data_IF_644932661789
#
_entry.id   IF_644932661789
#
_cell.length_a   1.000
_cell.length_b   1.000
_cell.length_c   1.000
_cell.angle_alpha   90.00
_cell.angle_beta   90.00
_cell.angle_gamma   90.00
#
_symmetry.space_group_name_H-M   'P 1'
#
loop_
_entity.id
_entity.type
_entity.pdbx_description
1 polymer ?
#
# COMPACT_ATOMS: atom_id res chain seq x y z
N UNK A 1 28.84 31.93 23.48
CA UNK A 1 29.52 31.08 23.12
C UNK A 1 28.01 29.88 22.71
N UNK A 2 27.48 29.95 22.00
CA UNK A 2 26.46 29.15 21.42
C UNK A 2 27.22 27.91 20.71
N UNK A 3 26.99 26.51 20.97
CA UNK A 3 27.39 25.27 21.29
C UNK A 3 26.29 25.24 19.71
N UNK A 4 26.81 25.39 18.83
CA UNK A 4 26.29 24.63 17.34
C UNK A 4 26.14 22.79 17.87
N UNK A 5 24.62 22.61 17.91
CA UNK A 5 24.32 21.05 18.38
C UNK A 5 24.49 20.88 16.34
N UNK A 6 25.71 19.73 16.21
CA UNK A 6 25.45 19.46 14.93
C UNK A 6 24.73 18.29 14.87
N UNK A 7 23.86 18.12 14.27
CA UNK A 7 22.45 17.43 14.22
C UNK A 7 23.31 16.39 12.94
N UNK A 8 23.60 15.14 14.02
CA UNK A 8 23.60 14.16 13.11
C UNK A 8 22.66 13.57 12.30
N UNK A 9 23.06 13.80 10.47
CA UNK A 9 22.07 13.58 9.49
C UNK A 9 21.89 12.17 10.02
N UNK A 10 20.80 11.79 10.63
CA UNK A 10 20.16 10.14 10.52
C UNK A 10 20.33 9.34 9.40
N UNK A 11 21.20 8.43 9.74
CA UNK A 11 21.40 7.32 8.42
C UNK A 11 20.46 7.15 7.59
N UNK A 12 19.74 7.09 6.57
CA UNK A 12 18.49 6.40 6.09
C UNK A 12 18.46 4.79 6.39
N UNK A 13 17.27 4.28 7.09
CA UNK A 13 17.15 3.38 7.16
C UNK A 13 16.11 2.65 5.81
N UNK A 14 16.49 1.90 5.37
CA UNK A 14 15.68 1.38 3.92
C UNK A 14 14.27 0.74 4.41
N UNK A 15 14.24 0.28 5.51
CA UNK A 15 13.39 -0.35 6.28
C UNK A 15 12.12 0.38 7.45
N UNK A 16 12.57 1.73 6.97
CA UNK A 16 11.53 2.85 7.17
C UNK A 16 10.60 3.58 6.46
N UNK A 17 9.34 3.48 6.19
CA UNK A 17 8.52 4.22 5.03
C UNK A 17 8.98 5.78 5.51
N UNK A 18 9.18 6.40 4.38
CA UNK A 18 9.80 7.93 4.25
C UNK A 18 8.64 8.44 5.16
N UNK A 19 7.84 8.40 5.21
CA UNK A 19 6.42 9.07 6.08
C UNK A 19 6.93 9.30 7.58
N UNK A 20 7.69 7.81 8.32
CA UNK A 20 8.11 7.50 9.52
C UNK A 20 9.17 8.54 9.54
N UNK A 21 10.17 8.65 8.83
CA UNK A 21 11.14 9.59 8.76
C UNK A 21 10.72 11.31 8.65
N UNK A 22 9.31 11.37 8.84
CA UNK A 22 8.89 13.01 8.20
C UNK A 22 8.44 13.07 9.80
N UNK A 23 7.50 12.02 10.03
CA UNK A 23 7.15 12.21 11.38
C UNK A 23 7.94 11.93 13.18
N UNK A 24 8.68 12.57 12.96
CA UNK A 24 9.85 12.05 13.67
C UNK A 24 9.41 11.84 15.30
N UNK A 25 9.28 10.40 14.95
CA UNK A 25 8.76 10.16 16.49
C UNK A 25 9.77 9.27 17.20
N UNK A 26 10.20 10.65 18.38
CA UNK A 26 10.99 10.57 18.90
C UNK A 26 11.34 9.01 19.62
N UNK A 27 12.14 7.94 19.16
CA UNK A 27 12.55 7.05 19.71
C UNK A 27 13.02 7.35 21.63
N UNK A 28 12.28 6.53 22.26
CA UNK A 28 12.80 6.43 23.18
C UNK A 28 14.24 5.76 23.68
N UNK A 29 14.35 4.91 23.07
CA UNK A 29 15.37 3.76 23.10
C UNK A 29 16.09 3.10 21.60
N UNK A 30 17.47 3.18 21.70
CA UNK A 30 18.05 2.30 20.31
C UNK A 30 17.39 1.05 20.79
N UNK A 31 17.03 0.03 21.46
CA UNK A 31 16.79 -1.80 21.43
C UNK A 31 15.69 -1.58 21.20
N UNK A 32 14.38 -0.98 22.12
CA UNK A 32 13.36 -1.13 21.95
C UNK A 32 11.98 0.19 22.28
N UNK A 33 11.30 0.04 21.20
CA UNK A 33 10.54 1.06 20.97
C UNK A 33 8.66 0.43 20.64
N UNK A 34 8.18 0.69 21.29
CA UNK A 34 6.83 0.12 21.72
C UNK A 34 5.51 1.46 20.59
N UNK A 35 4.84 1.17 19.59
CA UNK A 35 3.87 1.79 19.19
C UNK A 35 2.67 1.88 19.58
N UNK A 36 1.58 2.23 19.68
CA UNK A 36 0.23 2.38 19.34
C UNK A 36 -0.35 2.55 18.05
N UNK A 37 -0.52 2.15 16.65
CA UNK A 37 -0.84 3.12 15.84
C UNK A 37 -2.25 3.05 15.82
N UNK A 38 -3.56 3.89 15.56
CA UNK A 38 -4.67 4.38 16.02
C UNK A 38 -5.32 5.50 14.57
N UNK A 39 -6.29 4.84 14.03
CA UNK A 39 -7.05 6.02 13.23
C UNK A 39 -8.52 5.30 13.47
N UNK A 40 -9.34 6.99 14.25
CA UNK A 40 -10.58 6.49 14.50
C UNK A 40 -11.28 7.85 14.07
N UNK A 41 -12.39 7.68 13.42
CA UNK A 41 -13.93 8.68 13.60
C UNK A 41 -15.46 8.31 13.43
N UNK A 42 -15.84 9.28 13.37
CA UNK A 42 -17.24 9.24 12.72
C UNK A 42 -17.21 9.42 11.62
N UNK A 43 -18.17 8.10 10.52
CA UNK A 43 -18.04 8.82 9.09
C UNK A 43 -19.63 8.32 8.86
N UNK A 44 -19.67 9.64 8.27
CA UNK A 44 -21.26 9.69 7.35
C UNK A 44 -21.13 9.65 5.88
N UNK A 45 -21.85 8.15 5.70
CA UNK A 45 -22.24 7.70 4.53
C UNK A 45 -23.27 8.47 3.33
N UNK A 46 -22.99 8.91 2.17
CA UNK A 46 -23.57 9.06 0.85
C UNK A 46 -23.70 8.68 0.03
N UNK A 47 -24.92 7.79 -0.70
CA UNK A 47 -25.06 7.50 -2.17
C UNK A 47 -26.54 7.74 -2.72
N UNK A 48 -26.84 8.43 -3.34
CA UNK A 48 -27.95 9.12 -3.40
C UNK A 48 -28.89 9.78 -2.64
N UNK A 49 -27.91 10.10 -1.43
CA UNK A 49 -28.50 11.00 -0.38
C UNK A 49 -27.85 9.82 1.00
N UNK A 50 -28.39 10.36 2.01
CA UNK A 50 -27.79 9.56 3.12
C UNK A 50 -27.74 8.45 3.46
N UNK A 51 -26.93 7.64 3.84
CA UNK A 51 -26.99 5.90 4.34
C UNK A 51 -26.88 5.67 4.81
N UNK A 52 -25.61 5.93 5.93
CA UNK A 52 -25.52 5.33 7.64
C UNK A 52 -24.52 6.79 7.95
N UNK A 53 -24.35 6.61 9.31
CA UNK A 53 -23.31 7.01 9.96
C UNK A 53 -23.18 6.57 11.32
N UNK A 54 -21.67 6.23 11.61
CA UNK A 54 -21.19 5.17 12.55
C UNK A 54 -19.66 5.32 12.91
N UNK A 55 -19.27 5.05 14.20
CA UNK A 55 -17.73 5.44 14.49
C UNK A 55 -17.18 4.09 14.52
N UNK A 56 -15.93 3.91 13.58
CA UNK A 56 -15.10 3.34 13.21
C UNK A 56 -13.80 3.52 13.79
N UNK A 57 -12.98 2.37 14.13
CA UNK A 57 -11.93 2.13 14.28
C UNK A 57 -11.03 1.55 12.95
N UNK A 58 -10.79 2.60 12.25
CA UNK A 58 -9.99 2.02 11.00
C UNK A 58 -9.04 1.06 10.93
N UNK A 59 -8.16 1.51 12.03
CA UNK A 59 -6.97 1.25 12.30
C UNK A 59 -5.92 1.27 13.97
N UNK A 60 -6.11 0.39 13.97
CA UNK A 60 -5.45 -0.24 15.55
C UNK A 60 -4.52 -1.62 15.29
N UNK A 61 -3.05 -1.00 15.68
CA UNK A 61 -1.97 -1.62 15.46
C UNK A 61 -1.08 -1.48 16.57
N UNK A 62 -0.46 -2.47 17.20
CA UNK A 62 0.57 -2.59 17.96
C UNK A 62 2.19 -2.86 17.08
N UNK A 63 2.98 -2.26 17.29
CA UNK A 63 4.33 -2.36 16.41
C UNK A 63 5.16 -2.22 17.57
N UNK A 64 6.15 -2.94 17.83
CA UNK A 64 7.58 -3.21 18.15
C UNK A 64 8.84 -3.28 17.09
N UNK A 65 9.58 -2.55 17.70
CA UNK A 65 10.80 -2.37 17.04
C UNK A 65 12.20 -1.60 17.51
N UNK A 66 13.20 -2.20 17.23
CA UNK A 66 14.34 -1.68 17.98
C UNK A 66 16.13 -2.16 17.03
N UNK A 67 17.03 -1.73 17.68
CA UNK A 67 18.27 -2.32 17.46
C UNK A 67 18.91 -3.14 18.16
N UNK A 68 19.01 -4.73 18.18
CA UNK A 68 19.80 -5.73 19.66
C UNK A 68 21.01 -5.20 19.81
N UNK A 69 22.07 -4.80 18.21
CA UNK A 69 23.18 -4.50 18.47
C UNK A 69 23.27 -3.55 16.85
N UNK A 70 24.80 -3.19 16.70
CA UNK A 70 24.75 -2.19 15.65
C UNK A 70 24.51 -2.49 14.33
N UNK A 71 24.29 -4.18 14.14
CA UNK A 71 24.27 -4.58 12.77
C UNK A 71 22.89 -5.71 12.88
N UNK A 72 22.41 -5.78 14.00
CA UNK A 72 21.13 -6.60 14.24
C UNK A 72 20.04 -5.59 15.04
N UNK A 73 18.81 -5.54 13.89
CA UNK A 73 17.47 -5.01 13.92
C UNK A 73 16.10 -5.98 14.22
N UNK A 74 15.48 -5.71 14.55
CA UNK A 74 13.57 -6.79 14.57
C UNK A 74 12.87 -5.85 14.09
N UNK A 75 11.55 -6.07 14.02
CA UNK A 75 10.76 -5.51 13.63
C UNK A 75 9.40 -6.67 13.71
N UNK A 76 8.63 -5.91 14.48
CA UNK A 76 6.85 -6.37 14.78
C UNK A 76 6.01 -5.31 14.46
N UNK A 77 5.07 -5.77 13.46
CA UNK A 77 3.47 -4.92 13.80
C UNK A 77 2.58 -5.77 13.80
N UNK A 78 1.74 -5.74 14.30
CA UNK A 78 0.19 -6.49 13.86
C UNK A 78 -1.11 -5.58 14.04
N UNK A 79 -1.96 -5.58 13.02
CA UNK A 79 -3.31 -5.51 13.18
C UNK A 79 -4.29 -5.70 14.26
N UNK A 80 -4.69 -5.30 15.55
CA UNK A 80 -5.44 -5.58 16.36
C UNK A 80 -7.02 -5.81 15.79
N UNK A 81 -7.66 -5.27 14.75
CA UNK A 81 -8.42 -5.08 14.25
C UNK A 81 -9.34 -6.10 13.14
N UNK A 82 -8.25 -6.90 12.80
CA UNK A 82 -8.11 -8.09 12.51
C UNK A 82 -7.62 -9.65 12.65
N UNK A 83 -8.81 -10.85 11.95
CA UNK A 83 -8.64 -11.40 12.52
C UNK A 83 -7.03 -12.23 12.39
N UNK A 84 -6.83 -13.10 13.56
CA UNK A 84 -5.58 -13.76 13.62
C UNK A 84 -5.45 -15.44 13.26
N UNK A 85 -6.42 -16.05 12.18
CA UNK A 85 -6.25 -16.94 12.02
C UNK A 85 -5.49 -17.01 10.77
N UNK A 86 -4.46 -18.23 10.62
CA UNK A 86 -3.06 -18.52 10.03
C UNK A 86 -3.60 -19.66 8.85
N UNK A 87 -4.94 -20.17 8.98
CA UNK A 87 -5.51 -21.42 7.79
C UNK A 87 -5.41 -21.13 6.69
N UNK A 88 -4.77 -21.83 5.88
CA UNK A 88 -4.43 -21.22 3.98
C UNK A 88 -3.87 -20.30 3.89
N UNK A 89 -2.86 -19.72 4.84
CA UNK A 89 -1.59 -18.83 4.66
C UNK A 89 -0.41 -19.61 4.47
N UNK A 90 0.49 -19.08 3.37
CA UNK A 90 1.65 -19.65 3.08
C UNK A 90 2.85 -19.83 3.46
N UNK A 91 2.54 -18.77 4.53
CA UNK A 91 3.87 -18.65 5.65
C UNK A 91 3.22 -18.67 7.00
N UNK A 92 2.13 -19.43 7.14
CA UNK A 92 1.70 -19.64 8.58
C UNK A 92 1.30 -18.41 9.40
N UNK A 93 1.51 -17.43 8.68
CA UNK A 93 0.89 -15.98 9.57
C UNK A 93 -0.32 -15.71 9.08
N UNK A 94 -1.04 -14.86 9.98
CA UNK A 94 -1.86 -14.57 10.08
C UNK A 94 -2.00 -13.05 8.76
N UNK A 95 -2.79 -13.15 7.99
CA UNK A 95 -3.28 -11.30 7.21
C UNK A 95 -2.78 -10.11 8.51
N UNK A 96 -3.00 -10.52 9.33
CA UNK A 96 -3.25 -9.65 10.58
C UNK A 96 -1.48 -9.07 10.83
N UNK A 97 -0.55 -9.92 10.82
CA UNK A 97 0.63 -9.48 11.17
C UNK A 97 1.29 -9.03 10.04
N UNK A 98 1.75 -7.33 9.99
CA UNK A 98 2.40 -6.60 8.81
C UNK A 98 3.26 -6.55 8.44
N UNK A 99 4.46 -6.70 9.92
CA UNK A 99 5.90 -7.25 9.79
C UNK A 99 6.31 -8.59 11.07
N UNK A 100 7.13 -8.92 10.93
CA UNK A 100 7.33 -10.09 11.59
C UNK A 100 8.85 -10.66 10.95
N UNK A 101 9.90 -10.22 11.70
CA UNK A 101 11.49 -10.10 10.95
C UNK A 101 12.65 -9.45 11.49
N UNK A 102 13.96 -9.98 10.74
CA UNK A 102 15.27 -8.80 11.43
C UNK A 102 16.00 -8.54 10.25
N UNK A 103 16.64 -7.22 10.37
CA UNK A 103 17.16 -6.83 9.57
C UNK A 103 18.77 -6.77 10.32
N UNK A 104 19.48 -7.02 8.93
CA UNK A 104 21.19 -7.21 9.23
C UNK A 104 21.69 -6.10 8.63
N UNK A 105 22.81 -5.33 9.21
CA UNK A 105 23.61 -4.66 8.62
C UNK A 105 24.71 -5.39 8.07
N UNK A 106 25.09 -5.63 6.65
CA UNK A 106 26.08 -6.52 6.89
C UNK A 106 27.52 -5.27 6.48
N UNK A 107 27.46 -4.22 6.16
CA UNK A 107 28.18 -3.18 6.00
C UNK A 107 27.69 -1.34 5.92
N UNK A 108 28.34 -0.32 5.65
CA UNK A 108 27.78 0.32 5.48
C UNK A 108 26.98 0.93 4.11
N UNK A 109 26.92 0.03 3.22
CA UNK A 109 26.20 -0.36 1.85
C UNK A 109 25.28 -1.76 1.52
N UNK A 110 25.50 -2.52 2.84
CA UNK A 110 24.37 -3.46 2.33
C UNK A 110 23.80 -4.01 3.23
N UNK A 111 22.42 -3.77 3.33
CA UNK A 111 21.68 -4.45 4.12
C UNK A 111 20.54 -5.92 4.08
N UNK A 112 20.31 -6.52 4.67
CA UNK A 112 19.57 -7.30 4.45
C UNK A 112 18.32 -7.82 5.58
N UNK A 113 16.75 -7.55 5.34
CA UNK A 113 15.87 -8.05 6.14
C UNK A 113 15.51 -9.42 5.59
N UNK A 114 15.12 -10.12 6.15
CA UNK A 114 13.99 -11.67 6.38
C UNK A 114 13.24 -11.73 7.48
N UNK A 115 12.43 -12.06 6.74
CA UNK A 115 10.92 -12.33 7.36
C UNK A 115 9.79 -11.93 6.74
N UNK A 116 8.43 -11.21 7.18
CA UNK A 116 7.63 -10.99 6.68
C UNK A 116 7.72 -9.56 6.61
N UNK A 117 7.15 -8.73 5.62
CA UNK A 117 7.39 -7.53 5.06
C UNK A 117 7.09 -6.83 4.29
N UNK A 118 6.55 -5.55 3.87
CA UNK A 118 6.11 -4.69 2.82
C UNK A 118 6.64 -4.66 1.74
N UNK A 119 5.89 -5.16 0.63
CA UNK A 119 6.58 -5.27 -0.58
C UNK A 119 7.60 -3.77 -0.98
N UNK A 120 8.21 -4.35 -1.80
CA UNK A 120 9.27 -2.93 -2.36
C UNK A 120 8.14 -2.19 -3.25
N UNK A 121 7.29 -2.29 -3.64
CA UNK A 121 6.12 -2.19 -4.56
C UNK A 121 6.45 -0.43 -5.22
N UNK A 122 7.34 0.19 -4.90
CA UNK A 122 7.21 1.59 -4.87
C UNK A 122 5.97 2.68 -4.73
N UNK A 123 5.95 4.03 -4.95
CA UNK A 123 5.12 4.60 -5.36
C UNK A 123 4.76 5.27 -3.95
N UNK A 124 4.82 6.78 -3.76
CA UNK A 124 4.97 7.59 -2.95
C UNK A 124 3.47 7.16 -1.40
N UNK A 125 2.51 7.10 -2.34
CA UNK A 125 1.00 6.50 -1.44
C UNK A 125 1.58 5.26 -0.69
N UNK A 126 2.54 4.17 -1.46
CA UNK A 126 2.49 3.22 -1.18
C UNK A 126 2.96 3.01 0.24
N UNK A 127 4.39 3.87 0.20
CA UNK A 127 5.23 4.11 1.36
C UNK A 127 4.45 4.83 2.44
N UNK A 128 3.69 5.51 2.66
CA UNK A 128 3.06 6.39 3.79
C UNK A 128 2.40 5.16 4.96
N UNK A 129 2.57 5.93 6.23
CA UNK A 129 2.04 4.72 7.13
C UNK A 129 0.80 5.01 6.89
N UNK A 130 -0.05 3.23 6.65
CA UNK A 130 -1.44 3.16 6.72
C UNK A 130 -2.27 4.03 7.41
N UNK A 131 -1.90 4.36 8.45
CA UNK A 131 -2.72 5.34 10.06
C UNK A 131 -3.04 6.57 9.23
N UNK A 132 -1.67 7.10 8.22
CA UNK A 132 -2.34 8.66 7.51
C UNK A 132 -2.71 8.26 6.34
N UNK A 133 -3.48 7.30 5.88
CA UNK A 133 -4.68 7.47 4.61
C UNK A 133 -5.77 7.15 5.52
N UNK A 134 -6.44 7.96 4.67
CA UNK A 134 -8.02 8.18 4.53
C UNK A 134 -8.79 7.32 3.56
N UNK A 135 -8.05 7.37 2.38
CA UNK A 135 -8.63 6.39 1.18
C UNK A 135 -7.26 5.93 0.31
N UNK A 136 -7.22 4.81 -0.26
CA UNK A 136 -6.22 4.10 -1.10
C UNK A 136 -6.75 4.06 -2.50
N UNK A 137 -5.70 4.07 -3.37
CA UNK A 137 -5.88 4.05 -4.76
C UNK A 137 -6.46 2.60 -4.71
N UNK A 138 -7.31 2.04 -5.61
CA UNK A 138 -7.43 0.95 -5.91
C UNK A 138 -6.10 -0.11 -6.20
N UNK A 139 -5.39 0.68 -7.05
CA UNK A 139 -3.92 -0.20 -7.09
C UNK A 139 -3.51 -0.78 -6.15
N UNK A 140 -3.51 -0.17 -4.82
CA UNK A 140 -3.00 -0.11 -3.49
C UNK A 140 -4.44 -0.78 -2.30
N UNK A 141 -4.75 -0.76 -2.80
CA UNK A 141 -6.25 -1.56 -1.79
C UNK A 141 -6.18 -3.03 -2.45
N UNK A 142 -6.20 -3.32 -3.58
CA UNK A 142 -6.66 -4.75 -3.85
C UNK A 142 -5.29 -4.98 -4.50
N UNK A 143 -4.16 -5.04 -3.60
CA UNK A 143 -3.07 -5.65 -3.42
C UNK A 143 -2.42 -6.68 -2.00
N UNK A 144 -1.73 -7.79 -2.07
CA UNK A 144 -1.24 -8.18 -1.34
C UNK A 144 -0.11 -7.19 -0.84
N UNK A 145 0.31 -7.06 -0.06
CA UNK A 145 1.16 -5.75 0.85
C UNK A 145 2.22 -6.39 1.70
N UNK A 146 1.71 -7.27 2.45
CA UNK A 146 2.91 -7.65 3.16
C UNK A 146 2.57 -9.45 2.80
N UNK A 147 4.24 -9.80 2.87
CA UNK A 147 4.22 -10.85 2.12
C UNK A 147 6.08 -11.58 3.04
N UNK A 148 6.09 -12.91 3.52
CA UNK A 148 7.30 -13.18 3.60
C UNK A 148 8.45 -13.35 2.82
N UNK A 149 9.70 -13.06 3.25
CA UNK A 149 11.04 -13.43 2.29
C UNK A 149 11.74 -12.60 2.60
N UNK A 150 12.84 -12.25 1.70
CA UNK A 150 14.18 -11.67 1.91
C UNK A 150 13.56 -9.94 0.86
N UNK A 151 14.44 -8.92 1.23
CA UNK A 151 15.07 -7.96 0.87
C UNK A 151 16.66 -7.54 0.92
N UNK A 152 16.87 -7.50 0.16
CA UNK A 152 18.81 -6.64 -0.08
C UNK A 152 18.68 -5.43 -0.68
N UNK A 153 19.18 -4.31 0.28
CA UNK A 153 19.19 -3.03 0.17
C UNK A 153 20.46 -2.95 -0.09
N UNK A 154 21.02 -2.17 -1.07
CA UNK A 154 22.26 -1.74 -1.56
C UNK A 154 22.49 0.14 -1.64
N UNK A 155 22.76 0.84 -0.87
CA UNK A 155 23.14 2.23 -1.10
C UNK A 155 24.30 3.29 -1.40
N UNK A 156 23.88 3.09 -2.85
CA UNK A 156 25.18 3.88 -3.39
C UNK A 156 25.71 4.91 -3.14
N UNK A 157 24.78 5.70 -2.64
CA UNK A 157 25.27 7.04 -1.58
C UNK A 157 24.18 6.66 -0.37
N UNK A 158 24.34 7.94 0.30
CA UNK A 158 23.46 8.04 1.51
C UNK A 158 22.10 8.16 1.34
N UNK A 159 21.86 8.96 -0.21
CA UNK A 159 20.44 9.60 -0.30
C UNK A 159 20.20 8.34 -1.89
N UNK A 160 20.75 8.18 -2.14
CA UNK A 160 20.67 7.05 -3.01
C UNK A 160 20.64 5.19 -2.47
N UNK A 161 19.51 4.39 -2.72
CA UNK A 161 19.36 3.04 -2.34
C UNK A 161 18.76 2.46 -3.58
N UNK A 162 19.35 1.23 -3.90
CA UNK A 162 18.27 0.43 -4.87
C UNK A 162 18.32 -1.07 -3.73
N UNK A 163 17.30 -1.02 -3.61
CA UNK A 163 16.59 -2.89 -3.17
C UNK A 163 16.04 -3.77 -4.19
N UNK A 164 16.96 -5.28 -3.82
CA UNK A 164 16.10 -6.27 -4.39
C UNK A 164 15.26 -6.92 -3.63
N UNK A 165 14.01 -7.46 -3.56
CA UNK A 165 13.23 -7.98 -2.63
C UNK A 165 12.83 -9.01 -3.82
N UNK A 166 12.77 -10.31 -3.03
CA UNK A 166 12.18 -11.57 -3.35
C UNK A 166 11.46 -12.06 -2.46
N UNK A 167 9.62 -12.48 -2.13
CA UNK A 167 8.62 -12.31 -1.54
C UNK A 167 7.92 -13.39 -1.83
N UNK A 168 6.84 -14.14 -1.21
CA UNK A 168 6.14 -15.15 -1.66
C UNK A 168 5.05 -13.91 -2.17
N UNK A 169 4.39 -14.64 -3.46
CA UNK A 169 3.58 -13.90 -4.02
C UNK A 169 1.87 -13.86 -3.76
N UNK A 170 1.88 -14.41 -2.47
CA UNK A 170 0.35 -14.37 -2.18
C UNK A 170 0.57 -14.89 -0.99
N UNK A 171 -0.41 -14.06 0.17
CA UNK A 171 -0.60 -15.06 1.09
C UNK A 171 -1.39 -15.94 1.71
N UNK A 172 -2.31 -16.16 0.78
CA UNK A 172 -3.49 -17.34 0.62
C UNK A 172 -2.83 -18.35 -0.10
N UNK A 173 -4.15 -19.48 0.02
CA UNK A 173 -3.95 -20.20 -1.20
C UNK A 173 -4.05 -20.10 -2.33
N UNK A 174 -3.78 -20.63 -3.85
CA UNK A 174 -3.91 -20.58 -4.77
C UNK A 174 -5.36 -20.48 -5.69
N UNK A 175 -5.86 -21.76 -4.99
CA UNK A 175 -7.66 -21.51 -5.09
C UNK A 175 -8.13 -20.41 -4.53
N UNK A 176 -8.08 -19.85 -3.29
CA UNK A 176 -8.62 -18.49 -2.34
C UNK A 176 -8.38 -17.42 -3.73
N UNK A 177 -6.92 -17.64 -3.70
CA UNK A 177 -6.34 -15.86 -4.81
C UNK A 177 -6.86 -15.82 -6.32
N UNK A 178 -7.14 -17.01 -7.21
CA UNK A 178 -7.44 -17.02 -8.41
C UNK A 178 -9.00 -17.33 -8.52
N UNK A 179 -9.37 -17.30 -7.46
CA UNK A 179 -11.39 -18.27 -7.20
C UNK A 179 -11.68 -18.81 -8.44
N UNK A 180 -10.64 -20.40 -7.82
CA UNK A 180 -10.43 -21.31 -8.73
C UNK A 180 -11.80 -22.32 -8.29
N UNK A 181 -12.97 -22.56 -9.17
CA UNK A 181 -13.96 -23.17 -8.83
C UNK A 181 -14.65 -24.08 -9.77
N UNK A 182 -15.52 -24.77 -9.56
CA UNK A 182 -15.62 -25.78 -10.76
C UNK A 182 -16.66 -24.64 -11.45
N UNK A 183 -16.54 -25.19 -12.82
CA UNK A 183 -17.45 -24.56 -14.28
C UNK A 183 -18.39 -25.04 -13.82
N UNK A 184 -19.67 -24.88 -14.95
CA UNK A 184 -21.02 -24.61 -14.92
C UNK A 184 -21.58 -26.44 -15.20
N UNK A 185 -19.97 -27.17 -16.20
CA UNK A 185 -20.45 -28.39 -16.07
C UNK A 185 -19.98 -29.88 -14.78
N UNK A 186 -18.99 -28.95 -14.09
CA UNK A 186 -18.51 -29.10 -12.40
C UNK A 186 -16.81 -29.99 -13.07
N UNK A 187 -16.31 -29.27 -13.84
CA UNK A 187 -14.90 -29.43 -13.81
C UNK A 187 -14.44 -28.18 -13.24
N UNK A 188 -12.99 -28.77 -12.67
CA UNK A 188 -11.80 -27.77 -12.41
C UNK A 188 -11.03 -26.93 -13.70
N UNK A 189 -10.60 -26.01 -13.92
CA UNK A 189 -9.91 -25.47 -14.62
C UNK A 189 -8.44 -26.21 -14.23
N UNK A 190 -8.07 -26.05 -15.76
CA UNK A 190 -6.52 -26.42 -15.78
C UNK A 190 -5.75 -25.29 -15.72
N UNK A 191 -5.66 -24.94 -14.42
CA UNK A 191 -4.93 -23.95 -13.92
C UNK A 191 -3.94 -24.12 -12.94
N UNK A 192 -2.86 -24.22 -12.77
CA UNK A 192 -1.99 -24.63 -11.98
C UNK A 192 -0.83 -23.68 -10.96
N UNK A 193 -0.90 -23.77 -9.68
CA UNK A 193 0.06 -22.91 -8.99
C UNK A 193 1.50 -23.14 -9.74
N UNK A 194 2.82 -21.95 -10.23
CA UNK A 194 3.66 -22.41 -10.46
C UNK A 194 4.49 -23.06 -9.20
N UNK A 195 5.70 -23.80 -9.41
CA UNK A 195 6.61 -24.42 -8.38
C UNK A 195 7.02 -23.39 -7.05
N UNK A 196 7.43 -21.89 -7.72
CA UNK A 196 7.96 -21.34 -6.66
C UNK A 196 7.42 -19.96 -7.00
N UNK A 197 6.18 -19.81 -6.06
CA UNK A 197 5.05 -18.71 -6.34
C UNK A 197 5.69 -17.77 -5.19
N UNK A 198 6.48 -16.67 -6.35
CA UNK A 198 7.62 -15.56 -5.97
C UNK A 198 7.54 -13.96 -6.57
N UNK A 199 7.55 -13.24 -6.35
CA UNK A 199 7.59 -12.24 -6.45
C UNK A 199 8.65 -11.41 -6.44
N UNK A 200 9.87 -10.68 -7.49
CA UNK A 200 10.88 -10.32 -7.42
C UNK A 200 10.74 -8.78 -7.88
N UNK A 201 11.14 -8.00 -7.06
CA UNK A 201 11.01 -6.33 -7.02
C UNK A 201 12.24 -5.77 -6.92
N UNK A 202 13.00 -5.09 -7.94
CA UNK A 202 13.66 -4.17 -7.86
C UNK A 202 12.88 -2.55 -7.72
N UNK A 203 13.47 -1.69 -6.53
CA UNK A 203 13.25 -0.43 -6.18
C UNK A 203 14.43 -0.15 -6.02
N UNK A 204 14.35 1.41 -6.33
CA UNK A 204 15.35 2.59 -6.25
C UNK A 204 14.14 3.52 -5.69
N UNK A 205 14.98 4.41 -4.10
CA UNK A 205 14.85 5.51 -3.52
C UNK A 205 15.78 6.23 -3.46
N UNK A 206 15.11 7.98 -4.18
CA UNK A 206 15.95 8.44 -3.84
C UNK A 206 15.67 9.37 -3.26
N UNK A 207 16.44 10.64 -2.81
CA UNK A 207 16.21 11.74 -1.81
C UNK A 207 17.37 12.46 -2.52
N UNK A 208 16.76 13.49 -2.93
CA UNK A 208 17.74 14.85 -3.45
C UNK A 208 17.65 16.16 -2.66
N UNK A 209 18.35 16.52 -1.51
CA UNK A 209 18.33 16.99 -0.69
C UNK A 209 17.26 17.43 0.25
N UNK A 210 16.39 16.29 0.68
CA UNK A 210 15.20 16.15 0.74
C UNK A 210 13.86 17.12 0.26
N UNK A 211 14.58 17.62 -0.48
CA UNK A 211 13.52 18.45 -1.50
C UNK A 211 12.86 17.45 -2.64
N UNK A 212 13.35 16.96 -2.94
CA UNK A 212 12.76 15.77 -4.28
C UNK A 212 12.86 14.73 -3.83
N UNK A 213 12.06 13.55 -3.33
CA UNK A 213 12.38 12.40 -3.67
C UNK A 213 11.27 11.43 -4.71
N UNK A 214 12.02 10.12 -4.77
CA UNK A 214 11.55 9.39 -5.50
C UNK A 214 11.40 7.81 -4.82
N UNK A 215 10.55 7.37 -5.26
CA UNK A 215 10.39 5.41 -5.65
C UNK A 215 9.94 5.09 -6.40
N UNK A 216 10.73 4.19 -7.09
CA UNK A 216 10.24 3.50 -8.26
C UNK A 216 10.80 2.19 -8.41
N UNK A 217 9.94 1.52 -8.81
CA UNK A 217 10.17 -0.18 -9.03
C UNK A 217 9.17 -0.60 -10.29
N UNK A 218 9.71 -1.85 -10.26
CA UNK A 218 9.89 -2.86 -11.43
C UNK A 218 9.40 -4.13 -10.60
N UNK A 219 8.48 -4.72 -11.07
CA UNK A 219 7.84 -6.40 -10.11
C UNK A 219 7.42 -7.15 -11.66
N UNK A 220 8.39 -8.36 -11.17
CA UNK A 220 7.55 -9.49 -11.73
C UNK A 220 7.22 -10.63 -10.99
N UNK A 221 5.97 -11.18 -10.67
CA UNK A 221 5.19 -12.00 -9.63
C UNK A 221 5.17 -12.94 -10.69
N UNK A 222 5.16 -14.50 -10.16
CA UNK A 222 4.57 -15.87 -10.77
C UNK A 222 3.29 -15.82 -10.14
N UNK A 223 2.21 -16.25 -10.73
CA UNK A 223 0.89 -16.24 -10.58
C UNK A 223 0.59 -17.42 -10.80
N UNK A 224 0.85 -17.98 -11.62
CA UNK A 224 0.47 -19.57 -12.08
C UNK A 224 1.50 -19.94 -13.09
N UNK A 225 1.63 -21.63 -13.39
CA UNK A 225 2.48 -22.05 -14.30
C UNK A 225 2.17 -21.55 -15.53
N UNK A 226 2.99 -20.38 -16.25
CA UNK A 226 3.24 -20.14 -17.14
C UNK A 226 2.36 -18.77 -17.37
N UNK A 227 2.08 -18.13 -15.92
CA UNK A 227 1.52 -16.90 -15.92
C UNK A 227 1.58 -16.12 -14.96
N UNK A 228 2.07 -14.84 -15.06
CA UNK A 228 2.76 -13.63 -14.55
C UNK A 228 1.66 -12.18 -14.57
N UNK A 229 2.62 -11.65 -13.33
CA UNK A 229 2.01 -10.45 -13.41
C UNK A 229 3.28 -9.50 -13.82
N UNK A 230 3.28 -8.31 -13.71
CA UNK A 230 4.11 -6.75 -13.98
C UNK A 230 3.31 -5.86 -12.99
N UNK A 231 4.17 -5.20 -13.09
CA UNK A 231 3.70 -3.72 -12.13
C UNK A 231 4.99 -3.30 -11.94
N UNK A 232 5.00 -1.47 -12.62
CA UNK A 232 5.30 -0.60 -12.04
C UNK A 232 4.80 0.42 -11.63
N UNK A 233 6.15 1.24 -11.22
CA UNK A 233 5.39 2.44 -10.22
C UNK A 233 6.32 3.36 -10.27
N UNK A 234 6.29 4.62 -10.13
CA UNK A 234 7.25 5.70 -10.62
C UNK A 234 6.40 7.14 -9.25
N UNK A 235 7.05 6.72 -8.01
CA UNK A 235 6.56 7.48 -7.22
C UNK A 235 7.56 9.00 -6.99
N UNK A 236 6.83 10.31 -7.27
CA UNK A 236 8.06 11.45 -6.73
C UNK A 236 7.41 12.54 -6.03
N UNK A 237 8.14 12.92 -5.09
CA UNK A 237 7.48 13.34 -4.02
C UNK A 237 8.11 14.92 -4.29
N UNK A 238 7.92 16.20 -4.17
CA UNK A 238 8.39 17.31 -3.82
C UNK A 238 7.98 18.03 -2.33
N UNK A 239 9.05 18.60 -1.89
CA UNK A 239 8.76 18.97 -0.18
C UNK A 239 9.27 20.90 -0.68
N UNK A 240 8.72 21.82 -0.15
CA UNK A 240 9.15 22.96 -0.49
C UNK A 240 8.54 23.89 0.62
N UNK A 241 9.22 23.71 1.83
CA UNK A 241 9.14 24.22 3.45
C UNK A 241 7.64 23.66 3.63
N UNK A 242 6.56 24.87 3.25
CA UNK A 242 4.94 24.39 4.18
C UNK A 242 4.33 23.87 3.03
N UNK A 243 4.79 23.51 1.64
CA UNK A 243 4.45 22.64 0.75
C UNK A 243 4.70 21.23 0.84
N UNK A 244 4.19 20.50 0.91
CA UNK A 244 4.20 18.40 0.39
C UNK A 244 3.54 18.23 -0.72
N UNK A 245 4.45 17.30 -1.84
CA UNK A 245 2.88 17.26 -3.25
C UNK A 245 3.91 16.01 -3.43
N UNK A 246 2.63 14.65 -3.95
CA UNK A 246 3.37 13.76 -4.50
C UNK A 246 2.79 13.45 -6.25
N UNK A 247 3.23 12.82 -6.89
CA UNK A 247 2.25 12.00 -7.70
C UNK A 247 3.08 10.68 -8.33
N UNK A 248 2.10 9.67 -7.81
CA UNK A 248 2.00 8.66 -8.08
C UNK A 248 1.82 7.86 -9.69
N UNK A 249 2.75 7.42 -10.30
CA UNK A 249 2.09 6.72 -11.76
C UNK A 249 2.59 5.09 -11.78
N UNK A 250 0.81 4.32 -11.55
CA UNK A 250 1.12 2.95 -11.54
C UNK A 250 0.50 2.08 -12.11
N UNK A 251 0.99 0.60 -13.15
CA UNK A 251 1.01 0.37 -13.98
C UNK A 251 0.61 -1.39 -13.41
N UNK A 252 -0.25 -2.20 -13.34
CA UNK A 252 -0.11 -3.51 -13.61
C UNK A 252 -0.71 -4.16 -14.78
N UNK A 253 0.27 -5.24 -15.38
CA UNK A 253 -0.87 -6.30 -16.39
C UNK A 253 -0.76 -7.56 -15.48
N UNK A 254 -1.62 -8.35 -15.54
CA UNK A 254 -1.58 -9.43 -14.48
C UNK A 254 -2.42 -10.50 -15.45
N UNK A 255 -1.53 -11.12 -16.21
CA UNK A 255 -2.15 -12.96 -16.99
C UNK A 255 -3.44 -13.63 -16.54
N UNK A 256 -3.73 -13.29 -14.77
CA UNK A 256 -5.14 -13.96 -14.27
C UNK A 256 -4.95 -12.43 -13.39
N UNK A 257 -5.97 -11.98 -13.22
CA UNK A 257 -6.87 -10.90 -12.39
C UNK A 257 -7.08 -11.32 -10.91
N UNK A 258 -5.53 -10.65 -10.41
CA UNK A 258 -5.23 -10.46 -8.70
C UNK A 258 -5.58 -9.58 -7.98
N UNK A 259 -6.13 -8.74 -8.72
CA UNK A 259 -7.12 -7.49 -7.98
C UNK A 259 -9.01 -8.10 -8.12
N UNK A 260 -8.69 -8.40 -9.04
CA UNK A 260 -10.34 -9.22 -8.66
C UNK A 260 -11.71 -8.03 -9.29
N UNK A 261 -10.96 -7.10 -10.07
CA UNK A 261 -12.34 -5.55 -10.22
C UNK A 261 -12.45 -6.21 -11.32
N UNK A 262 -11.31 -6.42 -12.39
CA UNK A 262 -12.32 -7.12 -13.62
C UNK A 262 -13.32 -8.19 -13.82
N UNK A 263 -12.84 -9.52 -12.41
CA UNK A 263 -13.37 -10.01 -12.63
C UNK A 263 -14.71 -10.03 -11.93
N UNK A 264 -14.66 -9.11 -10.99
CA UNK A 264 -16.05 -8.39 -10.33
C UNK A 264 -17.10 -8.18 -11.59
N UNK A 265 -16.61 -7.52 -12.47
CA UNK A 265 -17.53 -7.31 -13.66
C UNK A 265 -17.65 -8.63 -14.64
N UNK A 266 -16.92 -9.30 -14.94
CA UNK A 266 -17.30 -10.20 -16.54
C UNK A 266 -17.55 -11.63 -15.49
N UNK A 267 -17.42 -11.68 -14.50
CA UNK A 267 -17.86 -13.38 -13.69
C UNK A 267 -16.19 -13.84 -13.97
N UNK A 268 -16.48 -15.23 -13.56
CA UNK A 268 -15.38 -16.46 -14.25
C UNK A 268 -16.41 -17.26 -14.98
N UNK A 269 -16.07 -17.40 -16.02
CA UNK A 269 -16.77 -18.24 -17.11
C UNK A 269 -15.98 -19.33 -16.95
N UNK A 270 -14.63 -19.43 -17.00
CA UNK A 270 -13.43 -20.74 -16.85
C UNK A 270 -13.63 -20.89 -15.80
N UNK A 271 -14.21 -20.76 -14.74
CA UNK A 271 -14.23 -20.93 -13.19
C UNK A 271 -12.84 -20.61 -12.00
N UNK A 272 -12.40 -19.25 -13.12
CA UNK A 272 -11.13 -18.55 -12.56
C UNK A 272 -11.04 -17.10 -12.38
N UNK A 273 -10.50 -16.70 -11.76
CA UNK A 273 -10.69 -15.37 -12.20
C UNK A 273 -10.22 -14.84 -13.50
N UNK A 274 -10.63 -13.49 -14.45
CA UNK A 274 -10.41 -13.36 -15.83
C UNK A 274 -8.68 -13.18 -15.82
N UNK A 275 -8.69 -13.65 -17.70
CA UNK A 275 -7.43 -13.27 -17.94
C UNK A 275 -7.48 -11.72 -18.31
N UNK A 276 -6.06 -11.48 -18.45
CA UNK A 276 -5.46 -10.91 -19.31
C UNK A 276 -5.96 -9.05 -18.60
N UNK A 277 -5.81 -9.08 -17.26
CA UNK A 277 -6.34 -7.66 -16.83
C UNK A 277 -5.24 -6.71 -17.03
N UNK A 278 -5.40 -5.36 -17.11
CA UNK A 278 -4.60 -4.31 -16.59
C UNK A 278 -4.94 -3.37 -16.09
N UNK A 279 -4.22 -3.06 -15.18
CA UNK A 279 -4.92 -1.61 -14.39
C UNK A 279 -3.52 -0.95 -14.34
N UNK A 280 -4.32 0.59 -14.19
CA UNK A 280 -3.55 2.09 -13.94
C UNK A 280 -4.20 2.33 -13.21
N UNK A 281 -3.43 3.67 -12.64
CA UNK A 281 -3.46 4.45 -11.50
C UNK A 281 -2.73 5.68 -11.30
N UNK A 282 -3.79 6.48 -11.12
CA UNK A 282 -2.43 7.83 -11.13
C UNK A 282 -3.02 8.72 -10.20
N UNK A 283 -2.33 8.69 -9.23
CA UNK A 283 -2.74 9.67 -7.45
C UNK A 283 -1.51 10.49 -7.55
N UNK A 284 -2.38 12.13 -7.16
CA UNK A 284 -1.78 12.96 -6.92
C UNK A 284 -2.05 13.60 -6.14
N UNK A 285 -1.41 13.74 -4.61
CA UNK A 285 -1.80 14.30 -3.29
C UNK A 285 -0.70 15.73 -2.79
N UNK A 286 -1.28 17.13 -2.28
CA UNK A 286 -0.52 18.13 -2.10
C UNK A 286 -1.31 18.31 -0.42
N UNK A 287 -0.24 19.10 0.59
CA UNK A 287 -0.36 19.07 1.59
C UNK A 287 0.30 20.63 1.46
N UNK A 288 -0.41 21.46 2.29
CA UNK A 288 -0.29 22.53 2.61
C UNK A 288 -0.39 22.67 4.43
N UNK A 289 0.84 23.40 4.71
CA UNK A 289 1.10 23.90 6.30
C UNK A 289 0.74 25.43 6.65
N UNK A 290 -0.29 25.82 6.42
CA UNK A 290 -0.68 27.38 6.80
C UNK A 290 -0.38 27.98 7.82
N UNK A 291 -0.78 27.63 8.93
CA UNK A 291 0.15 27.56 10.27
C UNK A 291 0.44 26.82 10.47
N UNK A 292 1.27 26.10 12.01
CA UNK A 292 2.40 25.76 12.44
C UNK A 292 1.55 23.96 13.02
N UNK A 293 0.49 24.21 13.38
CA UNK A 293 -0.71 23.25 13.89
C UNK A 293 -1.68 23.24 13.09
N UNK A 294 -1.39 23.71 11.78
CA UNK A 294 -2.59 23.25 10.55
C UNK A 294 -2.14 23.15 9.19
N UNK A 295 -2.73 22.37 8.67
CA UNK A 295 -2.69 21.71 7.27
C UNK A 295 -3.60 20.92 6.84
N UNK A 296 -3.59 21.66 5.68
CA UNK A 296 -5.40 21.36 4.56
C UNK A 296 -4.47 20.35 3.29
N UNK A 297 -5.62 19.71 3.10
CA UNK A 297 -5.10 19.03 2.07
C UNK A 297 -5.78 18.44 0.63
N UNK A 298 -5.53 18.30 -0.29
CA UNK A 298 -6.49 17.75 -1.32
C UNK A 298 -5.42 16.23 -1.80
N UNK A 299 -6.37 15.34 -2.63
CA UNK A 299 -5.76 14.43 -3.29
C UNK A 299 -6.84 14.06 -4.05
N UNK A 300 -5.93 13.50 -5.52
CA UNK A 300 -7.23 13.25 -6.57
C UNK A 300 -6.09 11.78 -7.29
N UNK A 301 -7.37 10.99 -7.60
CA UNK A 301 -7.07 9.41 -8.09
C UNK A 301 -7.80 9.16 -9.92
N UNK A 302 -7.20 8.94 -10.67
CA UNK A 302 -7.87 8.26 -11.42
C UNK A 302 -7.09 7.23 -11.65
N UNK A 303 -8.24 6.14 -12.13
CA UNK A 303 -7.90 4.81 -12.42
C UNK A 303 -8.53 3.29 -13.83
N UNK A 304 -8.27 3.30 -14.02
CA UNK A 304 -8.44 2.22 -15.05
C UNK A 304 -8.61 0.56 -14.73
N UNK A 305 -9.54 0.18 -15.39
CA UNK A 305 -9.56 -1.40 -15.30
C UNK A 305 -9.87 -2.15 -16.88
N UNK A 306 -8.99 -2.48 -17.27
CA UNK A 306 -9.10 -3.10 -18.78
C UNK A 306 -8.68 -4.67 -19.21
N UNK A 307 -8.84 -5.57 -20.25
CA UNK A 307 -8.92 -6.68 -20.65
C UNK A 307 -7.92 -5.94 -21.84
N UNK A 308 -6.59 -6.97 -21.75
CA UNK A 308 -5.65 -6.65 -22.38
C UNK A 308 -5.55 -7.65 -24.34
N UNK A 309 -6.40 -8.54 -23.60
CA UNK A 309 -6.81 -10.38 -25.00
C UNK A 309 -8.03 -10.20 -24.52
N UNK A 310 -8.48 -10.51 -25.87
CA UNK A 310 -10.13 -10.66 -25.55
C UNK A 310 -10.03 -12.82 -25.27
N UNK A 311 -10.26 -13.06 -24.43
CA UNK A 311 -10.45 -14.41 -24.29
C UNK A 311 -11.53 -14.75 -23.32
N UNK A 312 -12.15 -15.95 -23.03
CA UNK A 312 -13.34 -17.16 -22.68
C UNK A 312 -14.73 -15.96 -22.83
N UNK A 313 -15.03 -15.46 -24.02
CA UNK A 313 -16.38 -14.72 -24.64
C UNK A 313 -16.00 -13.16 -23.77
N UNK A 314 -15.03 -13.26 -23.17
CA UNK A 314 -14.74 -11.30 -22.12
C UNK A 314 -14.10 -10.39 -23.57
N UNK A 315 -14.00 -9.68 -24.25
CA UNK A 315 -13.87 -8.74 -25.33
C UNK A 315 -12.65 -7.81 -24.23
N UNK A 316 -12.02 -7.46 -25.49
CA UNK A 316 -10.44 -6.73 -24.92
C UNK A 316 -11.15 -5.41 -24.78
N UNK A 317 -10.47 -4.61 -23.60
CA UNK A 317 -10.87 -3.38 -23.95
C UNK A 317 -11.01 -2.52 -22.56
N UNK A 318 -11.01 -1.20 -21.98
CA UNK A 318 -11.64 -0.58 -21.09
C UNK A 318 -13.23 -1.02 -20.63
N UNK A 319 -13.50 -1.34 -19.14
CA UNK A 319 -14.31 -2.12 -18.82
C UNK A 319 -15.10 -0.56 -17.46
N UNK A 320 -14.11 0.18 -16.53
CA UNK A 320 -14.12 0.72 -15.62
C UNK A 320 -13.03 2.28 -15.53
N UNK A 321 -13.48 3.14 -15.41
CA UNK A 321 -12.56 4.32 -15.08
C UNK A 321 -13.26 4.73 -13.99
N UNK A 322 -12.19 4.81 -12.71
CA UNK A 322 -12.79 5.56 -11.12
C UNK A 322 -11.82 6.27 -11.25
N UNK A 323 -12.54 7.67 -10.24
CA UNK A 323 -12.27 9.02 -9.95
C UNK A 323 -12.31 8.83 -8.60
N UNK A 324 -11.21 9.46 -7.76
CA UNK A 324 -11.27 9.65 -6.41
C UNK A 324 -10.85 11.05 -6.24
N UNK A 325 -11.35 11.87 -5.26
CA UNK A 325 -11.17 13.24 -4.79
C UNK A 325 -11.87 13.39 -3.39
N UNK A 326 -10.32 13.73 -2.65
CA UNK A 326 -10.48 13.95 -1.16
C UNK A 326 -9.49 14.84 -0.97
N UNK A 327 -10.23 15.67 0.52
CA UNK A 327 -9.66 16.62 0.72
C UNK A 327 -9.96 16.67 2.21
N UNK A 328 -9.35 17.76 2.79
CA UNK A 328 -9.18 17.78 4.41
C UNK A 328 -8.56 18.73 4.75
N UNK A 329 -8.70 18.91 6.68
CA UNK A 329 -8.28 19.67 7.23
C UNK A 329 -7.64 19.24 8.64
N UNK A 330 -6.58 19.13 8.57
CA UNK A 330 -5.86 18.59 9.66
C UNK A 330 -5.15 19.36 10.96
N UNK A 331 -6.06 19.36 12.07
CA UNK A 331 -5.06 20.06 13.52
C UNK A 331 -4.36 19.07 14.39
N UNK A 332 -3.16 19.76 14.46
CA UNK A 332 -1.60 19.13 15.89
C UNK A 332 -2.15 19.78 16.71
N UNK A 333 -2.20 19.31 17.82
CA UNK A 333 -2.47 20.28 18.94
C UNK A 333 -1.22 20.22 19.73
N UNK A 334 -0.42 18.91 19.74
CA UNK A 334 0.98 18.86 20.04
C UNK A 334 2.36 18.70 18.94
N UNK A 335 3.16 18.52 19.55
CA UNK A 335 4.36 17.95 18.38
C UNK A 335 4.50 16.25 18.41
N UNK A 336 3.80 15.56 18.52
CA UNK A 336 3.36 14.46 18.72
C UNK A 336 2.73 14.50 16.82
N UNK A 337 2.57 13.22 16.26
CA UNK A 337 1.60 12.53 15.23
C UNK A 337 0.05 12.54 15.72
N UNK A 338 0.12 12.90 17.04
CA UNK A 338 -1.25 13.04 17.10
C UNK A 338 -2.22 14.31 16.26
N UNK A 339 -3.25 14.09 15.72
CA UNK A 339 -3.54 15.01 14.92
C UNK A 339 -5.08 14.86 14.92
N UNK A 340 -6.24 15.60 14.87
CA UNK A 340 -7.54 15.70 14.78
C UNK A 340 -8.10 16.37 13.38
N UNK A 341 -8.86 15.15 12.55
CA UNK A 341 -9.03 15.59 11.04
C UNK A 341 -10.45 16.03 10.63
N UNK A 342 -10.97 16.40 9.44
CA UNK A 342 -12.47 16.50 9.45
C UNK A 342 -12.30 16.49 7.75
N UNK A 343 -12.53 15.25 6.86
CA UNK A 343 -12.35 15.17 5.68
C UNK A 343 -13.35 14.47 5.50
N UNK A 344 -13.35 15.01 3.47
CA UNK A 344 -14.42 14.51 2.77
C UNK A 344 -13.51 13.73 1.35
N UNK A 345 -14.11 12.61 1.33
CA UNK A 345 -13.47 11.20 0.58
C UNK A 345 -15.24 11.26 -0.64
N UNK A 346 -14.77 11.32 -1.96
CA UNK A 346 -15.60 11.39 -3.21
C UNK A 346 -15.15 9.92 -3.97
N UNK A 347 -15.98 9.12 -4.48
CA UNK A 347 -15.35 8.13 -5.41
C UNK A 347 -16.58 7.72 -6.32
N UNK A 348 -16.21 8.00 -7.85
CA UNK A 348 -17.49 7.70 -8.81
C UNK A 348 -16.73 6.98 -9.66
N UNK A 349 -17.41 5.91 -10.25
CA UNK A 349 -16.59 4.77 -10.82
C UNK A 349 -17.38 4.92 -12.07
N UNK A 350 -17.54 4.50 -13.45
CA UNK A 350 -17.69 4.80 -15.02
C UNK A 350 -17.80 3.35 -15.48
N UNK A 351 -18.71 3.24 -16.04
CA UNK A 351 -18.56 1.88 -16.63
C UNK A 351 -18.51 1.78 -18.18
N UNK A 352 -18.42 1.38 -18.65
CA UNK A 352 -17.77 1.41 -20.35
C UNK A 352 -19.31 0.10 -21.24
N UNK A 353 -19.64 0.89 -21.87
CA UNK A 353 -20.93 -0.14 -22.66
C UNK A 353 -20.96 -1.71 -22.98
N UNK A 354 -19.12 -2.16 -22.54
CA UNK A 354 -19.10 -3.51 -22.40
C UNK A 354 -19.40 -3.68 -21.04
N UNK A 355 -19.25 -3.01 -20.08
CA UNK A 355 -20.18 -3.22 -18.59
C UNK A 355 -21.37 -3.24 -18.45
N UNK A 356 -21.73 -2.27 -19.19
CA UNK A 356 -23.25 -2.61 -19.02
C UNK A 356 -24.29 -3.34 -19.76
N UNK A 357 -23.40 -4.06 -20.83
CA UNK A 357 -24.05 -5.18 -21.33
C UNK A 357 -24.45 -6.02 -20.04
N UNK A 358 -23.16 -6.30 -19.36
CA UNK A 358 -23.13 -7.13 -18.45
C UNK A 358 -23.97 -6.85 -17.03
N UNK A 359 -24.29 -5.58 -16.93
CA UNK A 359 -25.75 -5.34 -15.86
C UNK A 359 -24.83 -4.47 -14.53
N UNK A 360 -23.61 -3.95 -15.43
CA UNK A 360 -22.93 -2.49 -13.92
C UNK A 360 -24.11 -1.21 -14.21
N UNK A 361 -23.65 -0.59 -13.52
CA UNK A 361 -24.06 0.76 -13.51
C UNK A 361 -23.49 1.98 -13.00
N UNK A 362 -23.04 3.16 -13.78
CA UNK A 362 -22.43 3.44 -13.04
C UNK A 362 -22.94 4.59 -11.86
N UNK A 363 -22.02 4.65 -10.62
CA UNK A 363 -22.72 5.17 -9.15
C UNK A 363 -21.34 6.01 -8.62
N UNK A 364 -22.04 6.58 -7.72
CA UNK A 364 -20.96 7.61 -6.80
C UNK A 364 -21.00 7.20 -4.96
N UNK A 365 -20.30 7.42 -4.54
CA UNK A 365 -20.02 7.04 -3.14
C UNK A 365 -19.72 8.76 -2.52
N UNK A 366 -20.01 9.09 -1.28
CA UNK A 366 -19.18 10.68 -0.58
C UNK A 366 -18.94 9.55 0.67
N UNK A 367 -18.08 10.54 1.50
CA UNK A 367 -18.11 9.84 3.09
C UNK A 367 -17.65 11.23 3.47
N UNK A 368 -17.92 11.64 4.49
CA UNK A 368 -17.59 13.18 5.51
C UNK A 368 -17.13 11.94 6.74
N UNK A 369 -15.70 12.41 6.85
CA UNK A 369 -15.33 11.80 8.38
C UNK A 369 -14.89 13.38 9.31
N UNK A 370 -15.26 12.48 10.25
CA UNK A 370 -14.69 13.73 11.83
C UNK A 370 -13.33 12.64 12.54
N UNK A 371 -12.35 12.86 12.91
CA UNK A 371 -11.26 11.78 13.50
C UNK A 371 -10.31 12.38 14.32
N UNK A 372 -9.41 11.12 14.48
CA UNK A 372 -8.24 11.29 14.75
C UNK A 372 -7.28 10.39 14.02
N UNK A 373 -5.90 10.81 14.29
CA UNK A 373 -4.44 9.72 13.99
C UNK A 373 -4.20 9.80 14.83
N UNK A 374 -3.34 8.80 15.67
CA UNK A 374 -2.16 8.87 16.39
C UNK A 374 -1.37 7.94 16.39
N UNK A 375 0.39 7.90 16.49
CA UNK A 375 1.00 7.32 16.69
C UNK A 375 1.48 7.00 17.79
N UNK A 376 0.72 6.75 18.99
CA UNK A 376 1.29 6.74 20.18
C UNK A 376 2.51 5.95 20.66
N UNK A 377 3.73 6.67 21.08
CA UNK A 377 4.53 5.54 21.59
C UNK A 377 4.57 5.74 23.18
N UNK A 378 4.49 4.27 23.34
CA UNK A 378 3.85 4.11 24.55
C UNK A 378 5.09 3.38 25.48
N UNK A 379 6.68 2.66 24.77
CA UNK A 379 7.73 3.15 25.29
C UNK A 379 8.82 2.93 24.08
#
# INVERSE_FOLDING_TARGET
>A
IYAQKTEKKEKFNPNTPLFEELTDVKKKTDKFNLYLNMQGSFDAHFQNGFQEGDFNMHQLRIEAKGNINNWLSYRYRQRLNRSNDANGMIDNLPTSIDYAGIGIKLNDQFSLFAGKQCAAYGGIEFDLNPIDIYQYSDMIDYMSNFMTGLNVGYNITPEQQLNLQILNSRNSSFDNTYGITEDAEGNLPDLKSGKMPLVYTLNWNGNFNNVFKTRWSASVMNEAKSHNMYYYALGNELNLGKWNAFVDFMYSKEDIDRKGIITSIVGRPGGHNAFDANYLSVVAKCNYRFLPKWNVFVKGMYETASVGKASEGIEKGNYRTSWGYLGGIEYYPMETNLHFFVTYVGRSYDFTSRAKVLGQENYSTNRISVGFIWQMPVF
#
